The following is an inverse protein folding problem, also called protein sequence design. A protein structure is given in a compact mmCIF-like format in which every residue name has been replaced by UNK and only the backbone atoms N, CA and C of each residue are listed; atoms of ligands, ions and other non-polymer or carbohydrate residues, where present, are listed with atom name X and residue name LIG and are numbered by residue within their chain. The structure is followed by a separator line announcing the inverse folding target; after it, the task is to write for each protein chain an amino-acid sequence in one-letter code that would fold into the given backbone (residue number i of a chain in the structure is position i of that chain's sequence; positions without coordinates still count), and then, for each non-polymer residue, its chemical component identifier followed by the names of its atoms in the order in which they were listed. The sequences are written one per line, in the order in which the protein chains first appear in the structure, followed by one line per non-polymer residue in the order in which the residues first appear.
data_IF_429562125052
#
_entry.id   IF_429562125052
#
_cell.length_a   1.000
_cell.length_b   1.000
_cell.length_c   1.000
_cell.angle_alpha   90.00
_cell.angle_beta   90.00
_cell.angle_gamma   90.00
#
_symmetry.space_group_name_H-M   'P 1'
#
loop_
_entity.id
_entity.type
_entity.pdbx_description
1 polymer ?
#
# COMPACT_ATOMS: atom_id res chain seq x y z
N UNK A 1 3.19 -13.29 5.12
CA UNK A 1 2.43 -12.19 5.03
C UNK A 1 1.59 -11.61 3.84
N UNK A 2 0.71 -10.86 3.76
CA UNK A 2 0.01 -11.16 2.56
C UNK A 2 0.35 -9.48 2.42
N UNK A 3 0.75 -8.53 1.38
CA UNK A 3 1.00 -7.76 0.71
C UNK A 3 0.15 -7.09 -0.19
N UNK A 4 -0.64 -6.32 -0.24
CA UNK A 4 -1.51 -5.40 -1.11
C UNK A 4 -1.33 -4.28 -1.62
N UNK A 5 -1.33 -4.17 -2.95
CA UNK A 5 -1.24 -2.43 -3.72
C UNK A 5 -1.85 -2.14 -4.42
N UNK A 6 -2.67 -0.63 -4.55
CA UNK A 6 -3.65 0.31 -5.63
C UNK A 6 -2.08 0.59 -6.05
N UNK A 7 -1.74 0.78 -8.00
CA UNK A 7 -1.00 1.14 -8.54
C UNK A 7 -1.62 2.20 -9.75
N UNK A 8 -1.21 3.46 -9.03
CA UNK A 8 -2.20 4.25 -9.68
C UNK A 8 -1.06 4.87 -11.69
N UNK A 9 -0.09 4.08 -11.62
CA UNK A 9 1.23 4.42 -12.75
C UNK A 9 1.01 5.85 -12.93
N UNK A 10 1.31 6.83 -12.03
CA UNK A 10 1.07 7.98 -12.52
C UNK A 10 2.85 8.61 -13.00
N UNK A 11 3.88 7.18 -12.79
CA UNK A 11 5.27 7.44 -12.88
C UNK A 11 6.02 6.58 -13.82
N UNK A 12 6.82 6.38 -14.03
CA UNK A 12 7.80 5.41 -15.15
C UNK A 12 7.58 4.06 -14.38
N UNK A 13 6.88 2.76 -14.92
CA UNK A 13 6.89 1.90 -13.90
C UNK A 13 8.86 0.64 -13.93
N UNK A 14 9.47 1.68 -14.76
CA UNK A 14 11.22 1.09 -14.68
C UNK A 14 11.63 1.78 -13.66
N UNK A 15 11.07 3.11 -13.11
CA UNK A 15 11.91 3.72 -11.79
C UNK A 15 10.73 3.35 -10.44
N UNK A 16 9.86 3.07 -10.60
CA UNK A 16 8.79 2.83 -9.64
C UNK A 16 8.76 1.33 -8.59
N UNK A 17 8.93 1.85 -7.47
CA UNK A 17 9.62 0.87 -6.35
C UNK A 17 8.33 -0.32 -5.90
N UNK A 18 6.74 0.03 -6.70
CA UNK A 18 5.98 -0.92 -6.12
C UNK A 18 6.07 -1.61 -7.66
N UNK A 19 6.51 -1.31 -8.97
CA UNK A 19 6.34 -2.17 -9.75
C UNK A 19 7.23 -3.07 -9.55
N UNK A 20 8.72 -2.53 -9.22
CA UNK A 20 9.30 -3.94 -9.01
C UNK A 20 8.85 -4.89 -7.86
N UNK A 21 8.47 -4.40 -6.71
CA UNK A 21 8.17 -5.36 -5.50
C UNK A 21 7.21 -6.46 -6.55
N UNK A 22 5.93 -5.79 -7.53
CA UNK A 22 5.23 -6.66 -8.03
C UNK A 22 6.00 -7.26 -9.08
N UNK A 23 6.92 -7.23 -9.74
CA UNK A 23 7.76 -8.11 -10.79
C UNK A 23 8.54 -9.01 -10.25
N UNK A 24 8.71 -9.14 -8.79
CA UNK A 24 9.04 -10.01 -7.64
C UNK A 24 8.47 -10.77 -6.47
N UNK A 25 6.77 -10.53 -7.11
CA UNK A 25 5.75 -11.33 -6.06
C UNK A 25 5.62 -10.84 -4.40
N UNK A 26 6.60 -9.80 -4.50
CA UNK A 26 6.41 -9.57 -3.19
C UNK A 26 5.15 -8.77 -2.43
N UNK A 27 4.11 -8.26 -3.49
CA UNK A 27 3.06 -7.33 -3.10
C UNK A 27 2.29 -7.94 -4.54
N UNK A 28 0.63 -7.79 -4.08
CA UNK A 28 -0.13 -8.20 -4.95
C UNK A 28 -0.50 -7.18 -5.72
N UNK A 29 -0.66 -6.79 -7.05
CA UNK A 29 -1.20 -5.67 -6.87
C UNK A 29 -2.99 -5.50 -7.63
N UNK A 30 -3.82 -4.89 -6.69
CA UNK A 30 -5.52 -4.89 -6.33
C UNK A 30 -6.00 -3.83 -7.05
N UNK A 31 -7.30 -3.95 -7.74
CA UNK A 31 -7.71 -2.58 -7.88
C UNK A 31 -8.36 -1.93 -7.23
N UNK A 32 -9.22 -3.19 -5.64
CA UNK A 32 -9.86 -2.34 -4.77
C UNK A 32 -9.03 -3.02 -3.19
N UNK A 33 -8.85 -2.47 -2.32
CA UNK A 33 -7.65 -3.14 -1.39
C UNK A 33 -8.77 -3.84 -0.93
N UNK A 34 -8.26 -5.14 -0.26
CA UNK A 34 -9.10 -5.72 0.86
C UNK A 34 -10.05 -5.35 2.43
N UNK A 35 -11.06 -5.58 2.99
CA UNK A 35 -10.95 -4.89 3.94
C UNK A 35 -10.45 -5.75 4.84
N UNK A 36 -10.77 -4.99 6.00
CA UNK A 36 -10.21 -5.36 7.95
C UNK A 36 -8.66 -5.59 7.55
N UNK A 37 -7.84 -5.04 6.68
CA UNK A 37 -6.01 -5.01 6.64
C UNK A 37 -6.03 -3.47 7.27
N UNK A 38 -4.53 -3.65 7.58
CA UNK A 38 -3.58 -2.33 8.21
C UNK A 38 -3.43 -2.17 6.12
N UNK A 39 -3.88 -0.33 6.47
CA UNK A 39 -3.45 0.37 5.45
C UNK A 39 -2.29 1.29 5.53
N UNK A 40 -1.29 1.32 5.10
CA UNK A 40 -0.42 2.66 5.68
C UNK A 40 -0.89 4.23 4.46
N UNK A 41 -1.35 4.75 5.90
CA UNK A 41 -2.03 6.21 5.21
C UNK A 41 -0.81 7.04 5.52
N UNK A 42 -0.23 8.19 4.89
CA UNK A 42 0.64 9.44 4.72
C UNK A 42 -0.04 10.43 5.53
N UNK A 43 -1.23 10.37 5.61
CA UNK A 43 -2.19 11.63 6.17
C UNK A 43 -2.70 10.93 7.79
N UNK A 44 -2.82 10.27 8.10
CA UNK A 44 -3.07 9.41 9.53
C UNK A 44 -2.63 10.05 10.66
N UNK A 45 -2.73 10.12 11.15
CA UNK A 45 -2.36 10.66 12.82
C UNK A 45 -2.24 9.23 14.00
N UNK A 46 -2.55 7.75 13.24
CA UNK A 46 -1.90 6.38 13.84
C UNK A 46 -0.65 5.78 13.19
N UNK A 47 0.40 6.25 14.29
CA UNK A 47 1.60 5.91 13.73
C UNK A 47 1.76 4.28 13.60
N UNK A 48 2.28 3.63 12.92
CA UNK A 48 2.15 2.06 12.55
C UNK A 48 3.14 1.51 13.92
N UNK A 49 2.69 0.44 14.76
CA UNK A 49 3.65 -0.01 15.77
C UNK A 49 3.64 -1.12 15.75
N UNK A 50 4.78 -1.83 16.68
CA UNK A 50 4.63 -3.12 16.96
C UNK A 50 3.29 -4.37 17.55
N UNK A 51 2.17 -3.19 17.78
CA UNK A 51 1.09 -3.96 18.31
C UNK A 51 0.18 -4.08 17.06
N UNK A 52 0.40 -4.05 15.79
CA UNK A 52 -0.12 -4.19 14.97
C UNK A 52 0.42 -4.93 13.74
N UNK A 53 1.26 -5.65 14.41
CA UNK A 53 1.75 -6.61 13.99
C UNK A 53 1.43 -8.15 14.03
N UNK A 54 0.13 -8.31 14.94
CA UNK A 54 -0.70 -9.15 14.65
C UNK A 54 -1.83 -9.25 13.80
N UNK A 55 -2.20 -8.14 13.58
CA UNK A 55 -3.67 -7.71 12.50
C UNK A 55 -2.52 -8.08 11.17
N UNK A 56 -1.61 -7.85 10.92
CA UNK A 56 -0.76 -7.22 9.72
C UNK A 56 -0.18 -8.75 9.16
N UNK A 57 -0.15 -9.55 10.39
CA UNK A 57 0.44 -11.23 10.37
C UNK A 57 -0.72 -11.75 9.35
N UNK A 58 -1.87 -11.53 10.28
CA UNK A 58 -3.16 -12.48 10.50
C UNK A 58 -4.27 -11.82 8.71
N UNK A 59 -3.83 -10.72 8.90
CA UNK A 59 -5.19 -9.58 8.11
C UNK A 59 -4.28 -9.58 6.51
N UNK A 60 -3.25 -8.75 6.49
CA UNK A 60 -2.27 -8.08 5.62
C UNK A 60 -1.74 -6.59 5.93
N UNK A 61 -1.08 -6.18 4.74
CA UNK A 61 -0.68 -4.98 4.46
C UNK A 61 -1.16 -4.07 2.90
N UNK A 62 -1.76 -2.77 3.14
CA UNK A 62 -2.37 -1.93 2.42
C UNK A 62 -1.41 -1.08 2.01
N UNK A 63 -0.98 -1.01 0.17
CA UNK A 63 -0.56 0.40 0.16
C UNK A 63 -1.13 0.65 -0.66
N UNK A 64 -1.16 2.37 -0.83
CA UNK A 64 -1.92 2.90 -2.07
C UNK A 64 -0.84 3.89 -2.73
N UNK A 65 0.24 3.57 -4.02
CA UNK A 65 1.51 4.01 -4.61
C UNK A 65 0.12 4.87 -5.46
N UNK A 66 0.76 6.41 -5.24
CA UNK A 66 0.52 7.54 -6.12
C UNK A 66 1.51 9.05 -5.96
N UNK A 67 1.18 9.80 -6.98
CA UNK A 67 1.97 10.94 -7.02
C UNK A 67 1.73 11.80 -5.39
N UNK A 68 2.79 12.16 -4.99
CA UNK A 68 2.70 13.17 -3.91
C UNK A 68 1.53 14.37 -4.45
N UNK A 69 1.70 14.58 -5.42
CA UNK A 69 0.61 15.73 -5.65
C UNK A 69 -0.89 15.36 -5.45
N UNK A 70 -1.19 14.33 -5.31
CA UNK A 70 -2.70 13.50 -5.66
C UNK A 70 -2.83 13.09 -4.15
N UNK A 71 -1.60 12.84 -3.38
CA UNK A 71 -2.15 12.13 -2.10
C UNK A 71 -3.04 12.54 -1.49
N UNK A 72 -3.83 13.84 -1.16
CA UNK A 72 -4.92 14.11 -0.51
C UNK A 72 -6.44 14.10 -1.52
N UNK A 73 -6.64 13.60 -2.61
CA UNK A 73 -7.60 13.34 -3.36
C UNK A 73 -7.18 11.43 -3.03
N UNK A 74 -6.53 10.99 -3.00
CA UNK A 74 -6.42 9.82 -2.80
C UNK A 74 -7.03 9.37 -1.16
N UNK A 75 -6.54 9.63 -0.44
CA UNK A 75 -6.59 9.22 0.52
C UNK A 75 -7.61 10.10 1.76
N UNK A 76 -7.86 11.31 1.27
CA UNK A 76 -8.13 12.47 2.18
C UNK A 76 -9.74 12.20 1.96
#
# INVERSE_FOLDING_TARGET
MKIYAMYFRHDDPRKNTLAKLARHDIVKIVYRMPTNIVVLDPLTHYPLSPLDRNIIANRGLGLIDCSWKKVWQVYG
#
